data_IF_119201883763
#
_entry.id   IF_119201883763
#
_cell.length_a   1.000
_cell.length_b   1.000
_cell.length_c   1.000
_cell.angle_alpha   90.00
_cell.angle_beta   90.00
_cell.angle_gamma   90.00
#
_symmetry.space_group_name_H-M   'P 1'
#
loop_
_entity.id
_entity.type
_entity.pdbx_description
1 polymer ?
#
# COMPACT_ATOMS: atom_id res chain seq x y z
N UNK A 1 -5.16 -15.01 -22.03
CA UNK A 1 -6.87 -15.03 -21.50
C UNK A 1 -7.55 -13.90 -22.42
N UNK A 2 -8.91 -14.37 -23.43
CA UNK A 2 -9.49 -12.91 -24.14
C UNK A 2 -10.64 -13.87 -24.53
N UNK A 3 -11.52 -12.70 -25.01
CA UNK A 3 -12.98 -13.31 -25.45
C UNK A 3 -12.56 -12.88 -27.01
N UNK A 4 -13.19 -14.19 -27.51
CA UNK A 4 -13.45 -14.13 -29.26
C UNK A 4 -14.79 -12.57 -29.75
N UNK A 5 -14.35 -11.93 -29.88
CA UNK A 5 -15.76 -10.41 -30.50
C UNK A 5 -16.38 -10.77 -31.81
N UNK A 6 -15.00 -11.26 -32.73
CA UNK A 6 -15.83 -11.51 -34.01
C UNK A 6 -15.10 -12.39 -34.69
N UNK A 7 -15.71 -13.61 -35.42
CA UNK A 7 -15.13 -14.69 -36.34
C UNK A 7 -14.94 -15.71 -35.28
N UNK A 8 -13.57 -16.44 -35.57
CA UNK A 8 -12.86 -17.43 -35.18
C UNK A 8 -11.79 -17.85 -35.15
N UNK A 9 -10.88 -18.14 -33.93
CA UNK A 9 -10.12 -18.32 -34.00
C UNK A 9 -9.66 -20.44 -34.03
N UNK A 10 -8.64 -20.35 -34.67
CA UNK A 10 -8.45 -21.65 -35.06
C UNK A 10 -6.90 -22.04 -34.34
N UNK A 11 -6.26 -23.31 -33.88
CA UNK A 11 -5.16 -24.13 -33.75
C UNK A 11 -4.51 -24.22 -34.68
N UNK A 12 -2.84 -23.20 -34.99
CA UNK A 12 -2.06 -23.11 -36.24
C UNK A 12 -1.93 -21.68 -37.12
N UNK A 13 -3.71 -21.23 -36.73
CA UNK A 13 -3.80 -19.88 -37.24
C UNK A 13 -2.83 -18.77 -37.41
N UNK A 14 -2.17 -18.10 -38.27
CA UNK A 14 -1.78 -16.97 -38.37
C UNK A 14 -2.50 -16.15 -37.98
N UNK A 15 -2.00 -15.15 -37.43
CA UNK A 15 -3.01 -13.92 -36.61
C UNK A 15 -1.94 -12.43 -36.48
N UNK A 16 -2.24 -11.50 -36.71
CA UNK A 16 -1.72 -10.60 -36.21
C UNK A 16 -2.06 -9.94 -34.88
N UNK A 17 -1.16 -9.87 -34.09
CA UNK A 17 -1.45 -9.25 -32.54
C UNK A 17 -1.44 -7.95 -32.56
N UNK A 18 -2.23 -7.18 -32.71
CA UNK A 18 -2.32 -5.47 -32.58
C UNK A 18 -2.11 -4.75 -31.20
N UNK A 19 -0.88 -4.14 -31.08
CA UNK A 19 -0.72 -3.21 -29.36
C UNK A 19 -2.35 -2.19 -29.17
N UNK A 20 -2.26 -2.32 -27.82
CA UNK A 20 -3.25 -0.96 -27.28
C UNK A 20 -3.17 0.25 -27.76
N UNK A 21 -2.09 0.89 -28.57
CA UNK A 21 -1.78 1.74 -29.14
C UNK A 21 -2.83 1.78 -30.87
N UNK A 22 -3.05 0.84 -31.41
CA UNK A 22 -3.48 0.57 -32.17
C UNK A 22 -2.85 0.69 -33.81
N UNK A 23 -1.89 0.94 -33.45
CA UNK A 23 -0.45 1.42 -34.50
C UNK A 23 0.62 0.77 -34.47
N UNK A 24 0.85 -0.24 -33.43
CA UNK A 24 1.73 -1.82 -33.54
C UNK A 24 1.12 -2.63 -33.54
N UNK A 25 1.61 -3.40 -34.94
CA UNK A 25 1.59 -4.78 -35.32
C UNK A 25 2.53 -5.75 -35.34
N UNK A 26 2.10 -6.79 -35.22
CA UNK A 26 3.14 -8.10 -34.65
C UNK A 26 2.77 -9.69 -35.71
N UNK A 27 3.16 -9.52 -36.82
CA UNK A 27 2.60 -11.13 -37.15
C UNK A 27 3.17 -11.97 -36.15
N UNK A 28 2.34 -13.38 -35.93
CA UNK A 28 2.45 -14.02 -35.06
C UNK A 28 1.68 -15.42 -35.20
N UNK A 29 1.71 -16.69 -34.21
CA UNK A 29 0.90 -17.66 -34.86
C UNK A 29 0.34 -18.23 -33.63
N UNK A 30 -1.17 -18.75 -34.00
CA UNK A 30 -1.75 -19.65 -32.58
C UNK A 30 -0.94 -21.05 -32.54
N UNK A 31 -0.56 -21.70 -31.38
CA UNK A 31 -0.18 -22.91 -31.27
C UNK A 31 -0.90 -23.72 -31.02
N UNK A 32 -1.86 -23.15 -29.35
CA UNK A 32 -2.73 -24.11 -29.09
C UNK A 32 -3.79 -23.13 -28.89
N UNK A 33 -4.85 -23.93 -28.75
CA UNK A 33 -6.44 -22.50 -28.11
C UNK A 33 -6.90 -24.25 -26.74
N UNK A 34 -6.92 -23.22 -26.06
CA UNK A 34 -7.75 -24.25 -24.97
C UNK A 34 -9.46 -22.99 -24.55
N UNK A 35 -10.38 -23.32 -24.09
CA UNK A 35 -11.56 -23.22 -23.18
C UNK A 35 -11.79 -23.56 -21.80
N UNK A 36 -12.45 -22.83 -21.40
CA UNK A 36 -12.62 -22.76 -19.72
C UNK A 36 -13.78 -24.07 -19.69
N UNK A 37 -13.79 -25.24 -19.08
CA UNK A 37 -14.64 -26.34 -18.62
C UNK A 37 -14.41 -26.38 -16.86
N UNK A 38 -15.59 -26.00 -15.98
CA UNK A 38 -15.18 -26.23 -14.89
C UNK A 38 -14.46 -25.32 -14.23
N UNK A 39 -13.32 -25.87 -13.20
CA UNK A 39 -12.13 -25.81 -12.64
C UNK A 39 -10.94 -25.77 -13.67
N UNK A 40 -11.51 -26.26 -15.22
CA UNK A 40 -10.02 -26.82 -15.62
C UNK A 40 -10.05 -26.02 -17.20
N UNK A 41 -9.07 -26.31 -17.87
CA UNK A 41 -8.83 -25.91 -19.64
C UNK A 41 -8.86 -27.32 -20.33
N UNK A 42 -9.45 -27.20 -20.88
CA UNK A 42 -9.77 -28.30 -21.92
C UNK A 42 -9.18 -27.75 -24.06
N UNK A 43 -8.12 -28.44 -24.48
CA UNK A 43 -7.78 -28.34 -25.75
C UNK A 43 -8.72 -28.42 -26.40
N UNK A 44 -8.73 -27.01 -27.67
CA UNK A 44 -9.55 -27.48 -28.62
C UNK A 44 -8.98 -26.77 -29.89
N UNK A 45 -10.00 -27.60 -30.79
CA UNK A 45 -9.01 -27.00 -32.17
C UNK A 45 -9.64 -25.79 -33.21
N UNK A 46 -11.06 -24.95 -32.57
CA UNK A 46 -11.25 -23.76 -33.02
C UNK A 46 -12.10 -23.23 -31.65
N UNK A 47 -12.14 -21.81 -31.74
CA UNK A 47 -13.08 -21.04 -30.58
C UNK A 47 -13.66 -19.97 -31.25
N UNK A 48 -15.12 -20.11 -31.32
CA UNK A 48 -16.45 -19.08 -32.21
C UNK A 48 -16.28 -17.76 -31.22
N UNK A 49 -16.86 -17.46 -32.10
CA UNK A 49 -17.06 -15.74 -31.96
C UNK A 49 -18.61 -16.00 -30.44
N UNK A 50 -17.99 -14.89 -29.00
CA UNK A 50 -18.67 -15.03 -28.11
C UNK A 50 -17.92 -15.97 -26.79
N UNK A 51 -17.16 -16.87 -26.82
CA UNK A 51 -16.17 -17.57 -26.25
C UNK A 51 -15.05 -16.84 -25.46
N UNK A 52 -14.87 -17.34 -24.15
CA UNK A 52 -13.93 -16.94 -23.68
C UNK A 52 -12.51 -18.26 -23.81
N UNK A 53 -11.35 -17.85 -24.22
CA UNK A 53 -10.51 -18.82 -24.37
C UNK A 53 -8.97 -18.49 -23.87
N UNK A 54 -8.02 -19.31 -23.68
CA UNK A 54 -6.75 -19.47 -23.82
C UNK A 54 -5.98 -19.64 -24.76
N UNK A 55 -4.76 -18.92 -25.63
CA UNK A 55 -4.50 -18.77 -26.55
C UNK A 55 -2.90 -19.42 -25.81
N UNK A 56 -1.68 -20.03 -26.68
CA UNK A 56 -0.80 -20.17 -26.51
C UNK A 56 0.30 -19.98 -28.08
N UNK A 57 1.48 -18.90 -27.74
CA UNK A 57 2.18 -19.21 -29.13
C UNK A 57 2.65 -17.52 -29.92
N UNK A 58 1.79 -16.42 -28.63
CA UNK A 58 2.24 -14.95 -28.85
C UNK A 58 2.96 -14.57 -27.91
N UNK A 59 4.06 -14.10 -28.29
CA UNK A 59 4.87 -13.43 -27.51
C UNK A 59 5.35 -11.74 -27.94
N UNK A 60 4.96 -11.44 -26.63
CA UNK A 60 5.41 -9.52 -26.46
C UNK A 60 3.75 -9.22 -26.62
N UNK A 61 2.83 -9.81 -26.06
CA UNK A 61 1.35 -9.74 -25.80
C UNK A 61 1.15 -8.75 -24.56
N UNK A 62 0.36 -8.06 -24.24
CA UNK A 62 -0.22 -7.45 -23.25
C UNK A 62 -1.35 -7.18 -23.33
N UNK A 63 -2.13 -6.70 -21.72
CA UNK A 63 -3.40 -6.90 -21.48
C UNK A 63 -4.18 -5.78 -22.18
N UNK A 64 -4.57 -6.09 -23.08
CA UNK A 64 -5.77 -4.73 -23.72
C UNK A 64 -5.31 -4.88 -25.00
N UNK A 65 -4.39 -5.86 -25.54
CA UNK A 65 -4.02 -6.21 -26.89
C UNK A 65 -5.19 -6.72 -27.59
N UNK A 66 -5.24 -6.74 -28.73
CA UNK A 66 -6.30 -7.58 -30.04
C UNK A 66 -5.74 -8.49 -30.72
N UNK A 67 -6.11 -9.49 -30.87
CA UNK A 67 -5.71 -10.69 -31.41
C UNK A 67 -6.31 -10.38 -32.90
N UNK A 68 -5.64 -10.55 -34.35
CA UNK A 68 -6.58 -9.62 -35.63
C UNK A 68 -6.33 -10.61 -36.31
N UNK A 69 -7.28 -10.85 -37.35
CA UNK A 69 -6.93 -11.18 -39.18
C UNK A 69 -5.50 -11.11 -39.28
N UNK A 70 -5.16 -12.15 -40.25
CA UNK A 70 -3.67 -12.11 -40.34
C UNK A 70 -3.55 -11.11 -41.22
N UNK A 71 -4.40 -10.69 -42.51
CA UNK A 71 -4.37 -9.58 -43.76
C UNK A 71 -5.20 -8.46 -43.29
N UNK A 72 -5.76 -8.37 -42.56
CA UNK A 72 -6.48 -7.22 -42.19
C UNK A 72 -6.47 -6.94 -40.65
N UNK A 73 -6.03 -6.49 -40.18
CA UNK A 73 -6.04 -6.12 -38.09
C UNK A 73 -7.06 -4.52 -38.18
N UNK A 74 -8.21 -5.47 -37.76
CA UNK A 74 -8.93 -4.49 -36.92
C UNK A 74 -8.97 -4.22 -35.47
N UNK A 75 -7.94 -3.84 -34.64
CA UNK A 75 -7.72 -3.57 -33.30
C UNK A 75 -9.16 -3.22 -32.62
N UNK A 76 -9.54 -3.72 -31.34
CA UNK A 76 -10.98 -3.03 -30.81
C UNK A 76 -10.37 -2.03 -29.87
N UNK A 77 -11.16 -0.81 -29.76
CA UNK A 77 -10.52 0.15 -28.99
C UNK A 77 -10.24 -0.41 -27.09
N UNK A 78 -8.97 0.27 -27.03
CA UNK A 78 -8.51 -0.49 -25.81
C UNK A 78 -9.46 0.39 -24.57
N UNK A 79 -9.12 -0.30 -23.47
CA UNK A 79 -10.21 -0.19 -22.20
C UNK A 79 -9.27 0.65 -21.96
N UNK A 80 -9.86 1.86 -21.23
CA UNK A 80 -9.34 3.08 -20.90
C UNK A 80 -9.28 2.28 -19.34
N UNK A 81 -7.66 2.70 -18.58
CA UNK A 81 -7.74 2.25 -17.22
C UNK A 81 -6.90 3.59 -16.81
N UNK A 82 -7.53 3.88 -15.33
CA UNK A 82 -7.54 4.87 -14.82
C UNK A 82 -5.59 5.14 -14.57
N UNK A 83 -4.44 6.42 -14.53
CA UNK A 83 -3.13 6.08 -13.87
C UNK A 83 -3.06 5.76 -12.37
N UNK A 84 -2.40 5.38 -12.03
CA UNK A 84 -2.31 5.33 -10.64
C UNK A 84 -1.96 6.70 -9.87
N UNK A 85 -2.44 6.89 -8.85
CA UNK A 85 -2.60 7.95 -8.43
C UNK A 85 -1.49 8.18 -6.90
N UNK A 86 -0.96 6.76 -6.41
CA UNK A 86 0.23 6.87 -5.53
C UNK A 86 1.29 5.80 -6.08
N UNK A 87 2.47 6.09 -5.39
CA UNK A 87 3.71 5.36 -5.18
C UNK A 87 3.93 5.14 -4.16
N UNK A 88 4.79 4.26 -3.97
CA UNK A 88 5.49 3.32 -2.77
C UNK A 88 7.15 3.15 -3.09
N UNK A 89 7.97 3.05 -2.43
CA UNK A 89 9.36 3.00 -2.50
C UNK A 89 9.40 1.69 -1.90
N UNK A 90 9.81 0.52 -2.97
CA UNK A 90 10.61 -0.90 -2.45
C UNK A 90 11.49 -0.75 -2.28
N UNK A 91 12.38 -1.57 -1.53
CA UNK A 91 13.71 -1.89 -1.00
C UNK A 91 13.97 -3.18 -0.59
N UNK A 92 15.43 -2.85 -0.53
CA UNK A 92 15.96 -4.48 -0.17
C UNK A 92 15.60 -4.04 1.27
N UNK A 93 15.28 -5.22 2.47
CA UNK A 93 15.20 -4.95 3.85
C UNK A 93 16.95 -4.81 4.36
N UNK A 94 17.77 -3.57 4.88
CA UNK A 94 18.83 -3.37 5.32
C UNK A 94 18.77 -3.02 6.72
N UNK A 95 17.76 -3.87 7.26
CA UNK A 95 17.69 -3.80 8.69
C UNK A 95 18.51 -4.51 9.69
N UNK A 96 19.05 -3.96 11.10
CA UNK A 96 20.20 -5.23 11.71
C UNK A 96 19.04 -6.40 11.46
N UNK A 97 18.21 -6.88 11.16
CA UNK A 97 17.53 -8.17 11.33
C UNK A 97 17.58 -8.74 10.08
N UNK A 98 18.34 -8.15 8.87
CA UNK A 98 17.73 -9.00 7.62
C UNK A 98 18.47 -10.16 7.47
N UNK A 99 17.77 -11.22 6.89
CA UNK A 99 17.93 -12.16 6.71
C UNK A 99 18.00 -13.28 7.73
N UNK A 100 17.39 -12.47 9.01
CA UNK A 100 16.83 -13.89 9.71
C UNK A 100 15.49 -14.46 9.42
N UNK A 101 14.86 -13.77 8.63
CA UNK A 101 13.36 -14.42 8.28
C UNK A 101 13.54 -14.26 6.83
N UNK A 102 13.21 -15.19 6.04
CA UNK A 102 12.94 -14.98 4.65
C UNK A 102 13.77 -15.57 3.96
N UNK A 103 13.69 -16.15 2.45
CA UNK A 103 14.62 -16.58 1.37
C UNK A 103 14.78 -15.52 0.16
N UNK A 104 13.57 -14.32 0.05
CA UNK A 104 13.72 -14.36 -1.11
C UNK A 104 13.88 -12.42 -0.67
N UNK A 105 15.23 -12.15 -0.22
CA UNK A 105 15.76 -11.24 0.17
C UNK A 105 16.39 -10.15 -0.91
N UNK A 106 16.69 -10.25 -1.70
CA UNK A 106 17.68 -10.04 -2.87
C UNK A 106 16.99 -8.65 -3.62
N UNK A 107 17.36 -7.57 -4.42
CA UNK A 107 16.84 -7.03 -5.98
C UNK A 107 16.15 -7.73 -6.74
N UNK A 108 17.34 -8.38 -7.01
CA UNK A 108 16.89 -9.73 -7.74
C UNK A 108 15.17 -10.11 -7.80
N UNK A 109 15.26 -10.90 -6.79
CA UNK A 109 13.93 -11.48 -6.34
C UNK A 109 12.80 -10.12 -6.28
N UNK A 110 12.80 -9.27 -5.77
CA UNK A 110 11.86 -7.82 -5.69
C UNK A 110 11.61 -7.87 -7.03
N UNK A 111 12.52 -7.69 -7.87
CA UNK A 111 12.30 -7.38 -9.27
C UNK A 111 11.62 -8.38 -10.29
N UNK A 112 12.01 -9.56 -9.91
CA UNK A 112 11.31 -10.37 -10.43
C UNK A 112 9.73 -10.92 -10.16
N UNK A 113 9.30 -10.69 -8.87
CA UNK A 113 8.63 -10.71 -8.35
C UNK A 113 7.24 -9.23 -8.72
N UNK A 114 8.08 -8.06 -8.93
CA UNK A 114 7.21 -7.02 -9.67
C UNK A 114 6.89 -7.24 -10.96
N UNK A 115 8.04 -8.11 -11.72
CA UNK A 115 8.08 -7.76 -12.99
C UNK A 115 6.40 -9.26 -13.21
N UNK A 116 6.42 -10.39 -12.58
CA UNK A 116 5.42 -11.14 -12.72
C UNK A 116 3.91 -10.32 -12.86
N UNK A 117 4.13 -9.06 -11.52
CA UNK A 117 2.64 -8.83 -11.17
C UNK A 117 2.13 -7.68 -12.49
N UNK A 118 3.25 -7.52 -13.18
CA UNK A 118 3.31 -6.02 -14.02
C UNK A 118 2.34 -7.12 -15.43
N UNK A 119 2.48 -8.15 -15.31
CA UNK A 119 2.05 -9.34 -16.75
C UNK A 119 0.43 -9.48 -16.26
N UNK A 120 0.42 -8.88 -14.96
CA UNK A 120 -1.32 -9.05 -14.85
C UNK A 120 -2.34 -8.42 -14.25
N UNK A 121 -0.91 -6.94 -14.40
CA UNK A 121 -1.85 -5.97 -13.81
C UNK A 121 -1.66 -4.92 -14.06
N UNK A 122 -2.65 -4.24 -15.06
CA UNK A 122 -2.11 -2.74 -16.37
C UNK A 122 -1.95 -1.86 -14.92
N UNK A 123 -3.16 -1.63 -13.75
CA UNK A 123 -2.60 -0.23 -13.18
C UNK A 123 -1.57 -0.51 -12.12
N UNK A 124 -0.81 -0.97 -12.35
CA UNK A 124 0.86 -1.37 -11.40
C UNK A 124 1.69 -0.58 -12.63
N UNK A 125 2.65 0.37 -12.48
CA UNK A 125 3.50 0.35 -13.13
C UNK A 125 4.67 0.48 -11.58
N UNK A 126 6.21 0.33 -12.42
CA UNK A 126 7.02 -0.09 -11.51
C UNK A 126 8.26 0.84 -12.41
N UNK A 127 9.20 1.61 -11.79
CA UNK A 127 10.63 2.08 -12.44
C UNK A 127 11.19 2.29 -11.57
N UNK A 128 12.80 2.00 -11.79
CA UNK A 128 13.95 2.14 -10.62
C UNK A 128 14.08 3.03 -10.14
N UNK A 129 14.36 3.04 -8.83
CA UNK A 129 14.59 3.91 -7.66
C UNK A 129 15.73 4.48 -7.89
N UNK A 130 16.45 5.19 -7.11
CA UNK A 130 17.19 5.57 -6.66
C UNK A 130 18.71 5.14 -6.56
N UNK A 131 18.82 3.72 -6.47
CA UNK A 131 19.66 2.95 -6.69
C UNK A 131 19.35 1.69 -7.02
N UNK A 132 20.28 0.50 -7.41
CA UNK A 132 19.90 -0.27 -8.18
C UNK A 132 19.29 -1.42 -6.85
N UNK A 133 19.04 -1.32 -5.75
CA UNK A 133 18.12 -1.84 -4.55
C UNK A 133 16.59 -1.25 -4.17
N UNK A 134 16.39 -0.62 -5.24
CA UNK A 134 15.16 0.32 -5.42
C UNK A 134 14.48 0.34 -6.01
N UNK A 135 12.87 -0.09 -6.15
CA UNK A 135 11.89 0.42 -7.02
C UNK A 135 10.64 1.13 -6.75
N UNK A 136 10.28 1.83 -7.95
CA UNK A 136 9.45 3.34 -6.84
C UNK A 136 8.16 2.49 -8.12
N UNK A 137 7.51 1.97 -7.04
CA UNK A 137 5.77 1.23 -7.57
C UNK A 137 4.71 1.88 -7.53
N UNK A 138 4.08 1.79 -8.81
CA UNK A 138 3.14 3.40 -8.52
C UNK A 138 1.76 2.26 -8.87
N UNK A 139 0.65 2.94 -8.42
CA UNK A 139 -0.54 2.34 -8.10
C UNK A 139 -1.43 2.75 -7.71
N UNK A 140 -2.86 1.88 -7.32
CA UNK A 140 -3.66 2.30 -7.34
C UNK A 140 -4.20 1.83 -5.50
N UNK A 141 -4.89 2.80 -4.58
CA UNK A 141 -4.98 2.33 -3.39
C UNK A 141 -4.27 2.69 -2.33
N UNK A 142 -4.82 2.52 -1.00
CA UNK A 142 -4.09 2.34 0.23
C UNK A 142 -3.09 2.12 0.57
N UNK A 143 -2.42 1.14 -0.49
CA UNK A 143 -1.38 0.48 -0.20
C UNK A 143 -0.20 1.09 -0.68
N UNK A 144 -0.68 1.93 -1.66
CA UNK A 144 0.39 3.25 -2.13
C UNK A 144 0.75 4.14 -1.56
N UNK A 145 1.56 5.12 -1.69
CA UNK A 145 1.98 6.14 -0.73
C UNK A 145 2.03 7.11 -2.11
N UNK A 146 1.74 8.46 -1.66
CA UNK A 146 1.54 10.12 -2.49
C UNK A 146 2.35 9.77 -3.53
N UNK A 147 3.12 9.95 -4.88
CA UNK A 147 3.49 10.42 -5.43
C UNK A 147 3.56 11.92 -5.32
N UNK A 148 4.61 12.95 -4.93
CA UNK A 148 4.50 14.26 -5.14
C UNK A 148 5.21 14.71 -6.67
N UNK A 149 4.11 14.97 -7.28
CA UNK A 149 4.27 15.88 -8.41
C UNK A 149 3.70 17.31 -8.28
N UNK A 150 4.45 17.88 -9.02
CA UNK A 150 3.72 19.06 -9.68
C UNK A 150 1.87 18.70 -9.37
N UNK A 151 1.74 18.04 -9.78
CA UNK A 151 0.59 17.68 -9.63
C UNK A 151 0.04 17.06 -8.45
N UNK A 152 -0.62 17.19 -8.20
CA UNK A 152 -0.98 16.30 -6.89
C UNK A 152 -2.38 15.96 -7.76
N UNK A 153 -2.10 14.85 -7.63
CA UNK A 153 -3.60 13.88 -8.49
C UNK A 153 -4.92 14.66 -7.33
N UNK A 154 -5.80 14.47 -8.13
CA UNK A 154 -7.07 15.43 -6.94
C UNK A 154 -8.29 14.34 -7.81
N UNK A 155 -8.91 13.66 -6.17
CA UNK A 155 -9.74 12.75 -6.33
C UNK A 155 -10.91 13.71 -6.19
N UNK A 156 -12.25 12.76 -6.85
CA UNK A 156 -13.68 12.57 -6.28
C UNK A 156 -13.97 11.78 -5.27
N UNK A 157 -14.25 12.51 -4.33
CA UNK A 157 -14.45 11.21 -3.06
C UNK A 157 -15.75 11.52 -2.36
N UNK A 158 -16.72 10.47 -2.56
CA UNK A 158 -18.18 10.72 -2.13
C UNK A 158 -18.48 9.93 -0.38
N UNK A 159 -18.99 10.98 -0.05
CA UNK A 159 -19.35 10.23 1.56
C UNK A 159 -20.40 9.73 2.31
N UNK A 160 -21.03 8.90 2.35
CA UNK A 160 -22.38 8.48 2.60
C UNK A 160 -22.42 8.37 4.23
N UNK A 161 -22.91 9.19 5.22
CA UNK A 161 -22.80 8.86 6.27
C UNK A 161 -24.20 9.60 7.47
N UNK A 162 -24.55 9.22 8.45
CA UNK A 162 -25.61 9.66 9.11
C UNK A 162 -25.41 11.40 9.14
N UNK A 163 -26.49 11.95 9.41
CA UNK A 163 -26.52 13.02 9.33
C UNK A 163 -25.43 14.08 10.71
N UNK A 164 -25.94 13.01 11.74
CA UNK A 164 -25.37 13.57 12.79
C UNK A 164 -23.86 13.79 12.70
N UNK A 165 -22.73 12.77 11.73
CA UNK A 165 -21.75 12.67 11.49
C UNK A 165 -21.21 13.84 10.73
N UNK A 166 -22.17 14.22 10.04
CA UNK A 166 -22.17 15.19 8.66
C UNK A 166 -20.83 16.81 8.79
N UNK A 167 -20.81 17.24 9.86
CA UNK A 167 -20.08 18.06 10.22
C UNK A 167 -18.56 17.46 10.85
N UNK A 168 -18.50 16.45 11.82
CA UNK A 168 -17.60 15.51 11.31
C UNK A 168 -16.54 15.27 10.24
N UNK A 169 -17.57 14.53 9.34
CA UNK A 169 -17.04 14.55 7.90
C UNK A 169 -16.25 15.97 7.48
N UNK A 170 -16.80 16.51 7.46
CA UNK A 170 -16.87 17.63 6.70
C UNK A 170 -15.31 18.07 7.78
N UNK A 171 -15.15 18.09 8.39
CA UNK A 171 -13.75 18.64 8.92
C UNK A 171 -13.02 17.94 8.91
N UNK A 172 -13.00 16.38 8.75
CA UNK A 172 -12.19 15.49 8.69
C UNK A 172 -11.67 15.05 7.07
N UNK A 173 -12.39 15.82 6.46
CA UNK A 173 -11.72 15.79 4.59
C UNK A 173 -11.29 17.25 4.58
N UNK A 174 -11.69 18.67 5.30
CA UNK A 174 -11.02 19.74 4.84
C UNK A 174 -9.61 19.74 5.65
N UNK A 175 -9.31 19.20 6.85
CA UNK A 175 -7.92 19.25 7.24
C UNK A 175 -6.93 18.46 6.45
N UNK A 176 -7.62 17.72 5.46
CA UNK A 176 -6.85 16.81 4.22
C UNK A 176 -6.75 17.71 2.68
N UNK A 177 -7.11 18.84 3.16
CA UNK A 177 -6.80 20.00 2.09
C UNK A 177 -8.19 19.49 1.10
N UNK A 178 -9.45 18.85 1.12
CA UNK A 178 -10.78 18.25 0.36
C UNK A 178 -11.48 19.57 0.56
N UNK A 179 -12.21 19.92 -0.39
CA UNK A 179 -13.30 20.82 -0.66
C UNK A 179 -14.76 20.36 -0.76
N UNK A 180 -15.14 20.62 -0.16
CA UNK A 180 -16.93 20.15 -0.28
C UNK A 180 -17.47 21.06 -1.37
N UNK A 181 -17.97 19.98 -2.26
CA UNK A 181 -18.53 20.25 -3.80
C UNK A 181 -19.70 20.45 -3.68
N UNK A 182 -20.50 19.31 -2.83
CA UNK A 182 -22.21 18.97 -2.75
C UNK A 182 -22.01 18.51 -1.29
N UNK A 183 -24.06 18.93 -0.94
CA UNK A 183 -24.42 17.76 -0.18
C UNK A 183 -25.54 17.74 0.07
N UNK A 184 -26.33 16.85 0.19
CA UNK A 184 -27.44 16.00 -0.14
C UNK A 184 -27.84 15.36 1.38
N UNK A 185 -29.11 15.63 1.49
CA UNK A 185 -29.77 15.24 2.67
C UNK A 185 -30.89 14.57 2.16
N UNK A 186 -31.04 13.13 3.27
CA UNK A 186 -32.11 12.08 2.21
C UNK A 186 -32.46 11.41 3.61
N UNK A 187 -33.64 11.77 4.20
CA UNK A 187 -33.45 11.02 5.36
C UNK A 187 -32.43 11.48 6.46
N UNK A 188 -32.20 10.49 6.75
CA UNK A 188 -31.46 10.36 8.17
C UNK A 188 -30.03 10.08 7.50
N UNK A 189 -29.85 10.04 6.32
CA UNK A 189 -28.53 10.03 6.14
C UNK A 189 -28.31 11.36 4.96
N UNK A 190 -26.79 11.34 5.11
CA UNK A 190 -26.30 12.81 4.04
C UNK A 190 -25.26 11.82 3.44
N UNK A 191 -25.21 12.57 2.14
CA UNK A 191 -24.29 12.58 1.01
C UNK A 191 -23.57 13.65 0.95
N UNK A 192 -22.39 13.37 1.03
CA UNK A 192 -20.99 14.50 1.33
C UNK A 192 -20.14 14.27 -0.19
N UNK A 193 -19.72 15.10 -0.77
CA UNK A 193 -18.78 15.33 -2.50
C UNK A 193 -17.91 15.93 -2.01
N UNK A 194 -16.89 15.42 -2.00
CA UNK A 194 -15.37 16.62 -2.31
C UNK A 194 -14.39 16.18 -3.36
N UNK A 195 -13.82 17.37 -3.85
CA UNK A 195 -12.53 17.32 -4.29
C UNK A 195 -11.06 17.36 -3.05
N UNK A 196 -10.25 16.24 -3.45
CA UNK A 196 -9.72 16.09 -2.44
C UNK A 196 -8.39 15.75 -3.27
N UNK A 197 -6.97 16.21 -2.76
CA UNK A 197 -5.53 15.48 -3.38
C UNK A 197 -5.66 14.02 -2.73
N UNK A 198 -5.48 13.16 -3.79
CA UNK A 198 -4.97 11.94 -3.47
C UNK A 198 -4.32 11.35 -1.92
N UNK A 199 -3.26 12.14 -1.85
CA UNK A 199 -2.57 12.17 -0.50
C UNK A 199 -3.53 12.46 0.59
N UNK A 200 -3.88 13.43 0.53
CA UNK A 200 -5.30 13.79 1.36
C UNK A 200 -5.91 12.47 1.86
N UNK A 201 -6.05 11.16 1.11
CA UNK A 201 -7.16 9.78 1.32
C UNK A 201 -6.31 9.22 2.31
N UNK A 202 -5.15 9.14 2.19
CA UNK A 202 -4.42 8.26 3.05
C UNK A 202 -4.55 8.31 4.51
N UNK A 203 -5.36 6.94 5.19
CA UNK A 203 -5.56 6.94 6.45
C UNK A 203 -6.85 7.47 6.96
N UNK A 204 -7.46 8.39 5.51
CA UNK A 204 -8.89 8.85 5.72
C UNK A 204 -10.25 8.35 6.03
N UNK A 205 -9.92 7.60 5.08
CA UNK A 205 -11.01 6.24 5.51
C UNK A 205 -10.99 5.15 6.85
N UNK A 206 -9.73 4.76 7.41
CA UNK A 206 -9.76 4.75 8.61
C UNK A 206 -10.50 5.84 9.91
N UNK A 207 -10.06 6.96 9.55
CA UNK A 207 -10.63 8.22 10.60
C UNK A 207 -12.00 8.38 10.73
N UNK A 208 -12.34 8.37 9.26
CA UNK A 208 -14.05 8.25 8.77
C UNK A 208 -14.84 7.15 9.95
N UNK A 209 -14.01 6.32 9.40
CA UNK A 209 -14.74 4.92 10.29
C UNK A 209 -15.12 4.96 11.55
N UNK A 210 -13.73 5.62 11.95
CA UNK A 210 -13.36 5.52 13.84
C UNK A 210 -14.27 6.16 14.11
N UNK A 211 -14.61 7.97 13.40
CA UNK A 211 -15.24 9.15 14.02
C UNK A 211 -16.90 8.98 13.48
N UNK A 212 -17.44 8.22 13.21
CA UNK A 212 -18.30 7.87 12.35
C UNK A 212 -19.09 6.53 13.00
N UNK A 213 -18.20 5.80 13.97
CA UNK A 213 -18.48 4.44 14.84
C UNK A 213 -19.10 3.47 13.82
N UNK A 214 -18.55 3.46 12.40
CA UNK A 214 -18.39 2.68 11.31
C UNK A 214 -19.06 2.96 10.20
N UNK A 215 -20.14 3.72 10.14
CA UNK A 215 -21.32 3.93 9.79
C UNK A 215 -21.12 4.47 8.03
N UNK A 216 -19.74 5.41 8.14
CA UNK A 216 -19.74 6.38 6.62
C UNK A 216 -19.04 5.10 6.02
N UNK A 217 -19.67 5.18 4.44
CA UNK A 217 -19.05 4.86 3.16
C UNK A 217 -18.76 5.61 2.78
N UNK A 218 -17.61 5.04 2.21
CA UNK A 218 -16.45 6.20 1.46
C UNK A 218 -16.29 5.76 0.30
N UNK A 219 -16.05 5.82 -0.74
CA UNK A 219 -15.79 6.22 -2.33
C UNK A 219 -15.20 6.93 -3.05
N UNK A 220 -13.86 6.66 -3.69
CA UNK A 220 -13.38 8.16 -4.35
C UNK A 220 -12.87 7.19 -5.84
N UNK A 221 -12.72 8.59 -6.84
CA UNK A 221 -12.13 8.12 -8.15
C UNK A 221 -10.90 9.45 -8.36
N UNK A 222 -10.25 9.10 -9.36
CA UNK A 222 -9.17 10.32 -10.03
C UNK A 222 -10.00 11.33 -11.17
N UNK A 223 -10.18 12.12 -10.79
CA UNK A 223 -10.61 13.46 -11.32
C UNK A 223 -9.64 14.07 -11.92
N UNK A 224 -8.34 14.50 -11.85
CA UNK A 224 -7.23 14.75 -12.71
C UNK A 224 -5.72 15.51 -11.84
N UNK A 225 -5.49 16.21 -12.35
CA UNK A 225 -4.67 16.98 -11.41
C UNK A 225 -4.30 18.38 -11.44
N UNK A 226 -4.24 18.49 -10.35
CA UNK A 226 -4.13 20.10 -9.94
C UNK A 226 -3.07 21.09 -9.51
N UNK A 227 -2.41 22.28 -9.52
CA UNK A 227 -1.39 22.22 -8.69
C UNK A 227 -0.97 21.78 -7.10
N UNK A 228 0.02 22.16 -6.69
CA UNK A 228 -0.05 21.64 -4.94
C UNK A 228 -0.45 22.59 -4.49
N UNK A 229 -1.04 21.96 -3.38
CA UNK A 229 -2.05 22.60 -2.23
C UNK A 229 -1.49 22.59 -1.03
N UNK A 230 -0.18 22.25 -0.70
CA UNK A 230 0.97 22.72 0.31
C UNK A 230 0.62 21.47 1.39
N UNK A 231 1.62 20.89 2.38
CA UNK A 231 1.44 20.03 3.06
C UNK A 231 0.11 19.59 3.90
N UNK A 232 -0.07 18.23 4.00
CA UNK A 232 -1.08 17.88 5.31
C UNK A 232 -0.40 16.87 6.37
N UNK A 233 -1.13 17.52 7.53
CA UNK A 233 -0.33 16.41 8.65
C UNK A 233 -0.95 15.24 8.63
N UNK A 234 -0.57 13.99 8.72
CA UNK A 234 -0.75 12.74 8.54
C UNK A 234 -1.30 12.26 10.01
N UNK A 235 0.12 12.30 10.63
CA UNK A 235 0.36 11.50 12.38
C UNK A 235 0.82 13.04 12.87
N UNK A 236 0.36 13.62 13.95
CA UNK A 236 0.62 14.22 14.85
C UNK A 236 1.88 14.26 15.77
N UNK A 237 1.27 13.26 16.29
CA UNK A 237 1.85 12.60 16.78
C UNK A 237 3.63 11.61 16.75
N UNK A 238 4.75 12.02 17.39
CA UNK A 238 5.92 11.72 16.96
C UNK A 238 6.04 10.13 17.60
N UNK A 239 7.12 9.54 17.47
CA UNK A 239 7.34 8.11 17.42
C UNK A 239 8.54 8.07 18.79
N UNK A 240 8.03 6.81 19.81
CA UNK A 240 8.68 6.56 20.52
C UNK A 240 9.88 5.27 19.58
N UNK A 241 11.28 5.53 19.66
CA UNK A 241 12.09 4.78 19.28
C UNK A 241 12.86 3.76 20.00
N UNK A 242 13.44 3.07 20.05
CA UNK A 242 14.52 2.03 20.51
C UNK A 242 15.89 2.48 20.30
N UNK A 243 16.34 2.46 21.32
CA UNK A 243 17.97 3.35 21.43
C UNK A 243 19.04 2.04 21.54
N UNK A 244 18.05 0.76 21.54
CA UNK A 244 19.43 -0.28 21.91
C UNK A 244 19.00 -1.44 20.66
N UNK A 245 19.44 -2.46 20.60
CA UNK A 245 19.06 -3.87 19.74
C UNK A 245 19.60 -4.81 21.09
N UNK A 246 18.04 -5.60 21.17
CA UNK A 246 18.21 -7.11 22.15
C UNK A 246 16.58 -7.36 22.22
N UNK A 247 16.01 -7.99 23.69
CA UNK A 247 15.22 -8.38 24.10
C UNK A 247 14.50 -7.13 25.08
N UNK A 248 13.10 -7.14 24.58
CA UNK A 248 12.25 -5.56 25.16
C UNK A 248 11.75 -6.35 26.41
N UNK A 249 12.00 -5.78 27.52
CA UNK A 249 11.96 -5.97 28.99
C UNK A 249 10.07 -5.49 29.39
N UNK A 250 9.39 -6.64 30.35
CA UNK A 250 8.32 -5.99 31.01
C UNK A 250 8.40 -4.37 31.31
N UNK A 251 9.78 -4.97 32.36
CA UNK A 251 9.85 -3.73 33.30
C UNK A 251 10.66 -2.63 32.82
N UNK A 252 10.85 -2.27 31.81
CA UNK A 252 11.43 -1.01 31.02
C UNK A 252 9.83 -0.91 30.21
N UNK A 253 9.26 -1.51 29.45
CA UNK A 253 8.02 -1.40 29.08
C UNK A 253 6.83 -0.37 29.78
N UNK A 254 6.81 -0.90 30.99
CA UNK A 254 6.16 -0.67 32.06
C UNK A 254 6.29 0.99 32.63
N UNK A 255 7.67 1.08 33.13
CA UNK A 255 8.52 2.84 33.15
C UNK A 255 7.78 3.44 32.04
N UNK A 256 7.96 3.02 30.92
CA UNK A 256 7.89 4.03 30.33
C UNK A 256 6.40 4.07 29.38
N UNK A 257 5.68 3.19 29.55
CA UNK A 257 3.64 3.33 28.83
C UNK A 257 3.52 4.85 29.37
N UNK A 258 3.91 5.96 30.10
CA UNK A 258 3.23 7.19 30.26
C UNK A 258 3.57 8.07 29.06
N UNK A 259 4.74 7.48 28.48
CA UNK A 259 5.27 8.13 27.51
C UNK A 259 4.46 8.02 25.99
N UNK A 260 3.53 6.84 26.02
CA UNK A 260 2.87 6.79 25.01
C UNK A 260 2.65 5.22 24.76
N UNK A 261 1.65 5.19 23.58
CA UNK A 261 1.00 3.60 23.41
C UNK A 261 2.26 2.92 22.63
N UNK A 262 2.88 1.58 22.83
CA UNK A 262 3.61 0.50 22.40
C UNK A 262 2.93 -0.08 21.63
N UNK A 263 3.40 -0.75 20.74
CA UNK A 263 3.42 -1.51 19.43
C UNK A 263 4.11 -2.57 19.80
N UNK A 264 4.75 -2.59 20.81
CA UNK A 264 6.34 -4.43 20.69
C UNK A 264 5.57 -4.66 22.14
N UNK A 265 5.61 -6.03 22.39
CA UNK A 265 5.11 -6.76 23.85
C UNK A 265 6.42 -7.39 24.09
N UNK A 266 6.24 -8.00 25.92
CA UNK A 266 7.47 -7.78 26.36
C UNK A 266 7.92 -9.24 25.37
N UNK A 267 9.01 -9.38 25.56
CA UNK A 267 10.42 -10.76 25.07
C UNK A 267 9.91 -10.43 23.64
N UNK A 268 10.21 -9.34 23.05
CA UNK A 268 10.23 -9.22 22.08
C UNK A 268 11.45 -8.67 21.26
N UNK A 269 11.95 -9.60 20.50
CA UNK A 269 12.85 -8.34 19.69
C UNK A 269 12.79 -7.24 19.09
N UNK A 270 13.89 -6.30 19.56
CA UNK A 270 13.75 -5.19 18.87
C UNK A 270 15.20 -4.64 18.49
N UNK A 271 15.85 -3.77 17.85
CA UNK A 271 16.98 -3.28 17.27
C UNK A 271 16.84 -1.78 17.52
N UNK A 272 17.97 -0.53 17.20
CA UNK A 272 17.91 0.42 17.31
C UNK A 272 17.45 0.73 16.11
N UNK A 273 16.95 1.82 15.91
CA UNK A 273 15.99 3.13 15.27
C UNK A 273 14.62 2.05 15.01
N UNK A 274 14.25 1.17 15.37
CA UNK A 274 13.33 0.89 15.28
C UNK A 274 12.03 1.65 16.34
N UNK A 275 10.42 1.64 15.60
CA UNK A 275 9.87 2.78 15.73
C UNK A 275 9.35 1.60 16.85
N UNK A 276 9.17 1.58 18.10
CA UNK A 276 7.96 0.50 19.31
C UNK A 276 6.99 1.30 20.14
N UNK A 277 6.38 2.29 19.63
CA UNK A 277 5.20 3.01 19.79
C UNK A 277 5.39 4.24 19.59
N UNK A 278 3.86 4.78 19.56
CA UNK A 278 3.52 6.39 19.56
C UNK A 278 3.47 7.16 20.58
N UNK A 279 4.53 8.23 20.58
CA UNK A 279 4.50 9.40 21.60
C UNK A 279 3.65 10.08 21.89
N UNK A 280 3.08 10.43 22.96
CA UNK A 280 2.35 11.54 23.55
C UNK A 280 2.15 12.66 23.12
N UNK A 281 3.53 13.39 22.89
CA UNK A 281 3.63 14.64 21.92
C UNK A 281 4.24 14.40 20.74
N UNK A 282 4.28 15.67 19.99
CA UNK A 282 4.74 15.81 18.46
C UNK A 282 5.74 15.12 18.71
N UNK A 283 6.96 15.51 19.50
CA UNK A 283 8.36 14.86 19.01
C UNK A 283 8.51 13.72 19.36
N UNK A 284 9.74 12.86 18.40
CA UNK A 284 10.56 11.70 18.48
C UNK A 284 10.74 11.68 20.04
N UNK A 285 11.52 10.40 20.76
CA UNK A 285 11.96 10.18 22.13
C UNK A 285 12.64 9.06 21.39
N UNK A 286 13.83 8.21 21.80
CA UNK A 286 14.65 7.67 22.03
C UNK A 286 14.84 6.91 22.90
N UNK A 287 13.97 5.65 23.31
CA UNK A 287 14.01 5.29 24.64
C UNK A 287 15.02 3.86 24.55
N UNK A 288 15.16 3.46 26.05
CA UNK A 288 15.68 1.94 26.11
C UNK A 288 14.69 1.08 26.47
N UNK A 289 14.49 -0.19 26.03
CA UNK A 289 13.63 -0.99 26.25
C UNK A 289 14.05 -2.60 26.91
N UNK A 290 15.33 -2.37 26.43
CA UNK A 290 16.41 -3.64 26.55
C UNK A 290 16.96 -3.43 28.17
N UNK A 291 16.53 -2.76 28.99
CA UNK A 291 17.31 -2.91 30.32
C UNK A 291 15.97 -3.81 31.32
N UNK A 292 16.25 -5.07 31.33
CA UNK A 292 16.13 -5.78 32.63
C UNK A 292 15.99 -5.11 34.26
N UNK A 293 14.94 -6.12 35.60
CA UNK A 293 14.76 -5.34 36.10
C UNK A 293 15.62 -5.60 37.05
N UNK A 294 17.19 -5.00 37.90
CA UNK A 294 18.19 -5.19 38.26
C UNK A 294 17.67 -5.60 39.75
N UNK A 295 18.35 -6.97 39.95
CA UNK A 295 18.01 -7.78 41.35
C UNK A 295 18.87 -6.77 42.27
N UNK A 296 18.16 -5.29 43.61
CA UNK A 296 18.05 -5.54 44.55
C UNK A 296 18.14 -6.61 45.64
N UNK A 297 19.61 -6.86 46.34
CA UNK A 297 19.78 -7.59 47.67
C UNK A 297 18.83 -7.50 49.07
N UNK A 298 18.20 -6.05 48.89
CA UNK A 298 16.96 -5.81 49.80
C UNK A 298 15.59 -6.67 49.44
N UNK A 299 15.38 -7.55 50.88
CA UNK A 299 14.38 -8.20 51.21
C UNK A 299 13.16 -7.40 51.60
N UNK A 300 12.34 -6.06 50.36
CA UNK A 300 11.44 -6.13 50.97
C UNK A 300 10.11 -6.79 50.57
N UNK A 301 9.91 -7.53 51.47
CA UNK A 301 8.47 -8.20 51.67
C UNK A 301 7.09 -7.14 51.50
N UNK A 302 6.80 -7.62 50.23
CA UNK A 302 5.46 -6.92 49.93
C UNK A 302 5.52 -6.49 48.21
N UNK A 303 4.42 -7.18 47.82
CA UNK A 303 3.60 -6.67 46.73
C UNK A 303 4.53 -7.24 45.64
N UNK A 304 4.49 -8.32 44.92
CA UNK A 304 5.06 -8.15 43.56
C UNK A 304 3.62 -7.39 43.05
N UNK A 305 4.16 -6.47 42.93
CA UNK A 305 3.17 -5.21 42.27
C UNK A 305 2.92 -5.93 40.57
N UNK A 306 2.30 -6.35 40.29
CA UNK A 306 1.89 -7.25 38.65
C UNK A 306 1.82 -6.09 38.25
N UNK A 307 2.76 -6.07 37.24
CA UNK A 307 2.79 -4.87 36.07
C UNK A 307 1.79 -5.45 34.99
N UNK A 308 1.33 -4.01 34.93
CA UNK A 308 -0.14 -4.27 34.28
C UNK A 308 0.33 -3.72 32.75
N UNK A 309 1.02 -3.76 31.88
CA UNK A 309 1.14 -3.40 30.52
C UNK A 309 0.13 -3.35 29.62
N UNK A 310 -0.12 -2.45 29.34
CA UNK A 310 -1.51 -2.04 27.96
C UNK A 310 -1.04 -3.18 27.07
N UNK A 311 -2.03 -3.30 25.91
CA UNK A 311 -1.63 -4.28 25.44
C UNK A 311 -1.18 -3.47 23.74
N UNK A 312 -0.23 -3.83 23.30
CA UNK A 312 -0.01 -3.08 22.25
C UNK A 312 -0.65 -3.01 21.30
N UNK A 313 -0.29 -2.05 20.13
CA UNK A 313 -0.90 -1.85 19.22
C UNK A 313 -0.84 -2.91 18.18
N UNK A 314 -1.49 -3.54 17.52
CA UNK A 314 -0.97 -4.11 16.29
C UNK A 314 -1.41 -3.65 14.56
N UNK A 315 -0.82 -3.39 14.07
CA UNK A 315 -1.18 -2.82 12.89
C UNK A 315 -1.31 -3.94 11.17
N UNK A 316 -2.53 -3.56 10.76
CA UNK A 316 -2.09 -4.70 9.87
C UNK A 316 -1.48 -3.71 8.42
N UNK A 317 -0.72 -4.60 7.56
CA UNK A 317 0.04 -3.92 6.20
C UNK A 317 -0.59 -2.72 5.71
N UNK A 318 -1.66 -2.11 5.85
CA UNK A 318 -2.32 -1.45 5.11
C UNK A 318 -2.28 0.24 6.19
N UNK A 319 -2.81 -0.42 7.64
CA UNK A 319 -2.50 0.47 8.93
C UNK A 319 -1.29 0.94 8.88
N UNK A 320 -0.11 0.60 8.73
CA UNK A 320 1.42 0.46 8.92
C UNK A 320 1.88 1.62 8.17
N UNK A 321 1.65 0.91 6.50
CA UNK A 321 1.66 1.83 5.27
C UNK A 321 0.99 3.61 5.32
N UNK A 322 -0.18 3.83 6.16
CA UNK A 322 -0.71 4.88 6.57
C UNK A 322 -0.18 5.86 7.58
N UNK A 323 0.27 4.98 8.81
CA UNK A 323 0.86 5.17 9.83
C UNK A 323 2.27 6.06 9.49
N UNK A 324 3.21 5.40 8.36
CA UNK A 324 4.32 6.11 8.96
C UNK A 324 4.45 7.00 8.37
N UNK A 325 5.98 8.09 9.05
CA UNK A 325 6.09 9.28 8.50
C UNK A 325 7.06 9.27 7.10
N UNK A 326 7.57 10.49 6.75
CA UNK A 326 8.21 10.53 5.45
C UNK A 326 9.90 10.04 6.07
N UNK A 327 9.84 9.76 6.99
CA UNK A 327 11.81 9.50 7.33
C UNK A 327 11.77 7.79 8.13
N UNK A 328 10.42 7.27 7.39
CA UNK A 328 9.85 5.95 8.34
C UNK A 328 9.90 5.17 7.21
N UNK A 329 10.40 3.34 7.49
CA UNK A 329 9.78 2.82 6.43
C UNK A 329 9.05 1.54 7.27
N UNK A 330 7.96 0.45 6.21
CA UNK A 330 7.68 -0.56 7.37
C UNK A 330 8.47 -2.07 7.28
N UNK A 331 9.19 -2.57 7.22
CA UNK A 331 9.67 -3.31 7.37
C UNK A 331 8.31 -4.72 7.46
N UNK A 332 8.26 -5.61 6.30
CA UNK A 332 8.06 -7.04 6.14
C UNK A 332 8.96 -7.93 6.00
N UNK A 333 8.26 -8.61 7.18
CA UNK A 333 9.33 -10.14 6.51
C UNK A 333 8.58 -11.00 6.90
N UNK A 334 8.23 -12.44 6.30
CA UNK A 334 7.33 -13.56 7.08
C UNK A 334 6.39 -13.70 7.57
N UNK A 335 7.53 -13.30 8.86
CA UNK A 335 6.89 -13.88 10.29
C UNK A 335 6.86 -12.12 11.36
N UNK A 336 7.01 -11.00 10.70
CA UNK A 336 6.81 -10.20 11.58
C UNK A 336 6.70 -8.99 10.29
N UNK A 337 5.98 -7.77 10.74
CA UNK A 337 6.09 -6.34 10.60
C UNK A 337 6.30 -5.26 11.46
N UNK A 338 7.24 -4.43 11.19
CA UNK A 338 8.31 -3.72 12.08
C UNK A 338 7.85 -2.21 11.26
N UNK A 339 7.99 -0.98 12.29
CA UNK A 339 7.86 0.03 11.65
C UNK A 339 9.32 0.61 12.32
N UNK A 340 10.19 1.40 11.74
CA UNK A 340 11.66 1.96 11.31
C UNK A 340 11.94 3.10 10.83
N UNK A 341 12.96 3.71 11.56
CA UNK A 341 13.24 4.70 10.83
C UNK A 341 14.11 4.88 9.54
N UNK A 342 14.34 5.30 9.05
CA UNK A 342 15.39 5.14 8.13
C UNK A 342 16.92 5.60 8.46
N UNK A 343 16.77 6.50 8.97
CA UNK A 343 18.37 6.50 9.62
C UNK A 343 18.39 5.79 11.00
N UNK A 344 18.79 5.10 11.35
CA UNK A 344 18.83 3.67 12.59
C UNK A 344 19.60 4.52 13.77
N UNK A 345 20.70 4.90 13.49
CA UNK A 345 21.16 5.44 14.70
C UNK A 345 20.93 7.07 14.74
N UNK A 346 20.71 7.31 16.30
CA UNK A 346 20.34 8.63 16.78
C UNK A 346 20.99 9.99 16.43
N UNK A 347 22.35 9.89 16.30
CA UNK A 347 23.53 11.03 16.35
C UNK A 347 22.99 10.89 14.50
N UNK A 348 22.57 10.06 13.49
CA UNK A 348 22.51 10.52 12.55
C UNK A 348 21.28 10.86 12.32
N UNK A 349 20.12 10.93 12.86
CA UNK A 349 18.89 11.48 12.82
C UNK A 349 19.18 13.27 13.21
N UNK A 350 19.34 13.04 14.36
CA UNK A 350 19.77 14.45 14.32
C UNK A 350 21.12 15.34 13.65
N UNK A 351 21.59 14.85 13.22
CA UNK A 351 22.25 15.32 11.72
C UNK A 351 21.28 15.82 10.76
N UNK A 352 20.46 14.62 10.26
CA UNK A 352 19.53 15.24 9.11
C UNK A 352 18.38 16.09 9.76
N UNK A 353 18.13 16.52 10.54
CA UNK A 353 17.44 17.35 11.28
C UNK A 353 17.66 18.94 11.35
N UNK A 354 18.62 18.59 11.37
CA UNK A 354 19.82 20.37 11.32
C UNK A 354 19.48 20.72 9.92
#
# INVERSE_FOLDING_TARGET
VGKVTRGELKTGQNVTLAKRDGVTMQKSRIKELMVFEGLGKKKVDAVPCGEICALIGIDGFEIGDTICDYENPEPLPPIAIDEPTMSMLFTINNSPFFGKDGKYVTSRHIKERLDRELEKNLALRVEPGANADSFIVFGRGVLHLSVLXXXXPIEEMTVDCPQEYSGTVIELATKRKGTLTNMETNGDRTRLEFTIPSRGIIGLRSNMLTATAGEAIMTHRLKGFEPWTGEIEMRVNGSIISGETGTAYAYSIDKLQDRGRFFISPMEQVYEGQVIGEHTRQNDITVNVTKAKQLTNMRASGSDEKTSIAPPKVFSLEEALEYIKEDEYVEVTPHAMRLRKILLNETDRKRASK
#
